data_IF_058110170891
#
_entry.id   IF_058110170891
#
_cell.length_a   1.000
_cell.length_b   1.000
_cell.length_c   1.000
_cell.angle_alpha   90.00
_cell.angle_beta   90.00
_cell.angle_gamma   90.00
#
_symmetry.space_group_name_H-M   'P 1'
#
loop_
_entity.id
_entity.type
_entity.pdbx_description
1 polymer ?
#
# COMPACT_ATOMS: atom_id res chain seq x y z
N UNK A 1 -34.94 -6.38 -56.01
CA UNK A 1 -34.71 -7.43 -54.44
C UNK A 1 -33.75 -8.30 -54.18
N UNK A 2 -33.53 -8.16 -53.16
CA UNK A 2 -32.48 -8.19 -52.23
C UNK A 2 -31.98 -9.95 -52.28
N UNK A 3 -30.63 -10.22 -51.75
CA UNK A 3 -29.63 -11.34 -51.55
C UNK A 3 -28.93 -11.57 -52.91
N UNK A 4 -27.49 -12.00 -52.36
CA UNK A 4 -26.79 -11.76 -51.00
C UNK A 4 -25.27 -12.09 -51.34
N UNK A 5 -24.32 -12.44 -50.14
CA UNK A 5 -23.38 -13.15 -50.05
C UNK A 5 -21.95 -12.30 -50.04
N UNK A 6 -21.40 -12.51 -48.62
CA UNK A 6 -19.97 -12.29 -48.50
C UNK A 6 -19.00 -12.59 -49.44
N UNK A 7 -17.31 -11.72 -49.40
CA UNK A 7 -15.88 -12.80 -49.49
C UNK A 7 -14.74 -11.48 -48.42
N UNK A 8 -14.56 -12.04 -47.70
CA UNK A 8 -13.42 -11.08 -46.53
C UNK A 8 -12.48 -11.52 -46.85
N UNK A 9 -11.10 -10.41 -46.37
CA UNK A 9 -9.40 -10.34 -46.44
C UNK A 9 -9.31 -9.93 -47.16
N UNK A 10 -7.84 -9.36 -47.23
CA UNK A 10 -7.65 -8.45 -46.22
C UNK A 10 -6.43 -7.10 -47.05
N UNK A 11 -7.19 -5.86 -46.58
CA UNK A 11 -6.01 -4.76 -47.26
C UNK A 11 -4.58 -4.53 -45.87
N UNK A 12 -4.02 -5.19 -45.98
CA UNK A 12 -2.40 -4.83 -45.29
C UNK A 12 -1.79 -5.17 -46.31
N UNK A 13 -1.10 -4.84 -47.31
CA UNK A 13 -0.49 -5.17 -48.10
C UNK A 13 0.41 -3.59 -49.11
N UNK A 14 -0.62 -2.72 -49.44
CA UNK A 14 -0.56 -1.27 -50.06
C UNK A 14 -0.02 -0.31 -48.88
N UNK A 15 0.36 -0.35 -47.63
CA UNK A 15 1.02 0.71 -47.01
C UNK A 15 2.52 0.56 -47.15
N UNK A 16 3.37 -0.39 -47.21
CA UNK A 16 4.38 -0.66 -47.51
C UNK A 16 5.43 -0.20 -48.54
N UNK A 17 4.39 -0.77 -49.36
CA UNK A 17 5.07 0.36 -51.14
C UNK A 17 4.86 2.12 -50.57
N UNK A 18 4.24 2.66 -49.79
CA UNK A 18 3.70 4.09 -49.64
C UNK A 18 5.08 4.58 -49.21
N UNK A 19 5.80 3.38 -48.31
CA UNK A 19 6.60 3.57 -47.52
C UNK A 19 8.06 4.18 -47.98
N UNK A 20 8.08 3.25 -49.28
CA UNK A 20 9.17 3.13 -49.94
C UNK A 20 9.38 4.20 -50.69
N UNK A 21 8.02 4.97 -51.43
CA UNK A 21 7.84 5.62 -52.59
C UNK A 21 8.72 7.10 -51.82
N UNK A 22 8.20 6.95 -50.60
CA UNK A 22 8.43 8.67 -50.02
C UNK A 22 10.38 8.64 -48.99
N UNK A 23 10.72 7.64 -49.31
CA UNK A 23 12.34 7.82 -48.91
C UNK A 23 13.09 7.60 -50.19
N UNK A 24 12.69 7.16 -51.30
CA UNK A 24 13.03 6.99 -52.53
C UNK A 24 12.90 8.70 -53.07
N UNK A 25 11.87 9.50 -53.03
CA UNK A 25 11.67 10.69 -53.27
C UNK A 25 12.80 11.82 -52.14
N UNK A 26 12.92 11.57 -50.82
CA UNK A 26 13.69 11.86 -50.14
C UNK A 26 15.18 12.56 -50.58
N UNK A 27 15.65 10.99 -51.34
CA UNK A 27 17.36 11.16 -51.84
C UNK A 27 17.46 12.00 -52.37
N UNK A 28 16.44 13.45 -52.87
CA UNK A 28 16.95 13.98 -53.97
C UNK A 28 16.70 15.27 -54.28
N UNK A 29 16.31 15.89 -52.66
CA UNK A 29 15.96 17.08 -52.23
C UNK A 29 16.86 17.78 -51.33
N UNK A 30 17.11 18.95 -51.17
CA UNK A 30 18.65 19.59 -50.14
C UNK A 30 18.08 20.06 -48.96
N UNK A 31 16.57 20.62 -48.99
CA UNK A 31 16.00 21.23 -47.96
C UNK A 31 15.38 19.88 -46.73
N UNK A 32 16.38 20.12 -45.67
CA UNK A 32 16.11 19.09 -44.63
C UNK A 32 14.91 20.06 -43.93
N UNK A 33 14.26 20.77 -43.72
CA UNK A 33 13.77 21.19 -42.37
C UNK A 33 12.20 20.52 -42.54
N UNK A 34 11.37 20.77 -43.89
CA UNK A 34 10.40 19.97 -44.26
C UNK A 34 10.41 18.13 -43.52
N UNK A 35 11.59 17.45 -43.93
CA UNK A 35 12.16 16.41 -43.06
C UNK A 35 11.46 16.05 -41.77
N UNK A 36 12.17 16.93 -41.17
CA UNK A 36 12.03 16.70 -39.03
C UNK A 36 10.49 16.91 -39.21
N UNK A 37 10.06 18.03 -39.23
CA UNK A 37 8.50 18.07 -39.36
C UNK A 37 7.85 17.30 -39.57
N UNK A 38 7.77 16.34 -40.94
CA UNK A 38 6.83 15.41 -41.06
C UNK A 38 7.08 14.33 -40.62
N UNK A 39 8.53 13.65 -39.72
CA UNK A 39 9.17 12.62 -39.03
C UNK A 39 8.57 12.85 -37.65
N UNK A 40 8.39 14.02 -37.14
CA UNK A 40 7.77 14.55 -35.80
C UNK A 40 6.43 14.12 -35.72
N UNK A 41 5.36 14.76 -37.13
CA UNK A 41 4.43 14.46 -36.81
C UNK A 41 3.97 12.74 -37.24
N UNK A 42 4.31 12.03 -37.76
CA UNK A 42 4.65 10.70 -37.63
C UNK A 42 4.94 10.15 -36.66
N UNK A 43 6.16 10.23 -35.97
CA UNK A 43 6.25 9.99 -34.73
C UNK A 43 5.15 10.43 -33.47
N UNK A 44 4.79 11.78 -33.41
CA UNK A 44 3.57 11.65 -32.53
C UNK A 44 2.29 11.28 -33.23
N UNK A 45 1.82 11.01 -34.22
CA UNK A 45 0.81 9.74 -34.91
C UNK A 45 0.55 9.05 -34.12
N UNK A 46 1.69 8.13 -34.49
CA UNK A 46 2.30 6.96 -33.79
C UNK A 46 2.22 6.63 -32.20
N UNK A 47 3.16 7.56 -31.97
CA UNK A 47 2.69 7.47 -30.30
C UNK A 47 1.14 7.95 -29.94
N UNK A 48 0.50 8.72 -30.44
CA UNK A 48 -1.37 8.90 -30.27
C UNK A 48 -2.09 7.82 -30.23
N UNK A 49 -1.49 6.72 -31.20
CA UNK A 49 -1.90 5.65 -31.39
C UNK A 49 -1.76 4.24 -30.59
N UNK A 50 -0.77 4.51 -29.88
CA UNK A 50 -0.08 3.70 -28.55
C UNK A 50 -1.09 3.84 -27.33
N UNK A 51 -1.02 5.50 -27.17
CA UNK A 51 -1.91 5.49 -25.60
C UNK A 51 -3.33 5.14 -25.99
N UNK A 52 -3.80 5.82 -26.92
CA UNK A 52 -5.17 5.33 -27.45
C UNK A 52 -5.34 3.74 -27.11
N UNK A 53 -4.47 2.72 -27.73
CA UNK A 53 -4.90 1.34 -27.29
C UNK A 53 -4.56 1.19 -25.61
N UNK A 54 -3.56 1.63 -25.13
CA UNK A 54 -3.10 1.71 -24.11
C UNK A 54 -4.28 2.03 -22.91
N UNK A 55 -4.94 3.23 -23.42
CA UNK A 55 -6.23 3.92 -22.64
C UNK A 55 -7.37 3.09 -22.20
N UNK A 56 -7.37 2.20 -23.35
CA UNK A 56 -8.28 1.11 -23.33
C UNK A 56 -9.11 0.06 -22.04
N UNK A 57 -8.08 0.43 -21.55
CA UNK A 57 -8.08 -0.48 -20.19
C UNK A 57 -7.13 0.20 -18.99
N UNK A 58 -8.64 0.79 -18.53
CA UNK A 58 -8.42 1.69 -17.17
C UNK A 58 -7.65 2.89 -16.86
N UNK A 59 -8.93 3.49 -16.47
CA UNK A 59 -8.53 5.11 -16.73
C UNK A 59 -7.82 5.81 -15.30
N UNK A 60 -6.55 6.40 -15.32
CA UNK A 60 -6.81 7.20 -14.63
C UNK A 60 -5.74 8.28 -14.89
N UNK A 61 -5.36 9.65 -14.88
CA UNK A 61 -5.47 10.72 -16.18
C UNK A 61 -3.69 10.79 -15.45
N UNK A 62 -3.19 9.85 -15.94
CA UNK A 62 -1.57 10.46 -15.58
C UNK A 62 -1.33 11.47 -16.84
N UNK A 63 -0.59 12.86 -16.41
CA UNK A 63 -0.93 13.51 -16.92
C UNK A 63 -0.34 14.06 -18.41
N UNK A 64 -0.80 13.92 -19.08
CA UNK A 64 -0.46 13.58 -20.40
C UNK A 64 0.21 14.79 -21.38
N UNK A 65 -0.17 15.80 -19.95
CA UNK A 65 0.94 17.11 -20.42
C UNK A 65 2.22 17.04 -20.42
N UNK A 66 2.60 16.37 -19.21
CA UNK A 66 3.65 15.98 -18.07
C UNK A 66 5.06 15.21 -18.79
N UNK A 67 4.33 14.18 -19.28
CA UNK A 67 4.88 13.21 -20.73
C UNK A 67 5.30 13.68 -21.99
N UNK A 68 4.05 14.81 -22.41
CA UNK A 68 4.36 15.47 -23.96
C UNK A 68 5.40 16.92 -23.46
N UNK A 69 5.67 17.05 -22.62
CA UNK A 69 6.30 18.14 -22.14
C UNK A 69 8.26 18.03 -22.19
N UNK A 70 8.02 16.64 -20.91
CA UNK A 70 9.13 15.86 -21.03
C UNK A 70 10.10 15.54 -22.80
N UNK A 71 9.03 14.94 -23.42
CA UNK A 71 9.61 14.21 -24.69
C UNK A 71 10.00 15.40 -25.38
N UNK A 72 9.36 16.37 -25.50
CA UNK A 72 8.74 17.47 -26.15
C UNK A 72 10.59 18.31 -25.89
N UNK A 73 11.00 18.37 -24.58
CA UNK A 73 11.91 19.23 -24.44
C UNK A 73 13.50 18.23 -24.35
N UNK A 74 13.47 16.89 -24.47
CA UNK A 74 14.71 16.15 -24.76
C UNK A 74 14.68 16.19 -26.10
N UNK A 75 14.06 15.78 -26.83
CA UNK A 75 14.43 16.31 -28.29
C UNK A 75 14.67 17.37 -29.01
N UNK A 76 14.21 18.32 -28.11
CA UNK A 76 14.71 19.72 -28.44
C UNK A 76 16.02 20.45 -28.05
N UNK A 77 16.75 19.08 -27.33
CA UNK A 77 18.41 19.42 -26.50
C UNK A 77 18.99 18.59 -27.94
N UNK A 78 18.44 17.82 -28.47
CA UNK A 78 19.76 16.80 -29.54
C UNK A 78 19.78 17.50 -30.79
N UNK A 79 20.97 17.27 -31.56
CA UNK A 79 21.20 17.22 -32.57
C UNK A 79 20.61 16.57 -33.96
N UNK A 80 20.61 16.86 -34.86
CA UNK A 80 20.11 16.25 -36.13
C UNK A 80 20.86 14.94 -36.73
N UNK A 81 22.24 14.46 -36.07
CA UNK A 81 22.93 13.38 -35.97
C UNK A 81 22.26 12.50 -34.98
N UNK A 82 22.11 13.11 -33.54
CA UNK A 82 21.50 12.27 -32.78
C UNK A 82 20.40 11.79 -32.54
N UNK A 83 19.40 12.32 -33.25
CA UNK A 83 18.01 12.06 -34.10
C UNK A 83 17.85 10.79 -35.01
N UNK A 84 19.04 11.15 -35.82
CA UNK A 84 19.13 9.91 -36.89
C UNK A 84 19.56 8.85 -36.35
N UNK A 85 20.52 8.91 -35.10
CA UNK A 85 20.91 7.63 -34.63
C UNK A 85 19.89 7.14 -33.79
N UNK A 86 19.18 7.74 -33.30
CA UNK A 86 17.71 7.35 -32.18
C UNK A 86 17.23 6.57 -33.24
N UNK A 87 16.59 7.06 -34.51
CA UNK A 87 15.47 6.44 -35.23
C UNK A 87 16.26 5.25 -35.45
N UNK A 88 17.55 4.83 -36.09
CA UNK A 88 18.21 4.05 -36.65
C UNK A 88 18.57 2.93 -35.53
N UNK A 89 18.81 3.41 -34.17
CA UNK A 89 18.86 2.53 -33.28
C UNK A 89 17.71 1.44 -32.56
N UNK A 90 17.42 1.03 -33.58
CA UNK A 90 15.89 0.67 -33.09
C UNK A 90 15.81 -0.62 -32.01
N UNK A 91 16.81 -0.85 -30.70
CA UNK A 91 16.42 -1.35 -29.77
C UNK A 91 17.40 -0.96 -28.85
N UNK A 92 17.56 -0.15 -28.39
CA UNK A 92 17.82 0.75 -27.19
C UNK A 92 16.79 1.64 -26.21
N UNK A 93 16.43 2.23 -27.15
CA UNK A 93 14.97 3.13 -26.90
C UNK A 93 13.82 2.84 -26.01
N UNK A 94 13.58 2.03 -27.14
CA UNK A 94 12.27 0.98 -26.36
C UNK A 94 12.32 -0.16 -24.65
N UNK A 95 13.87 -0.36 -24.57
CA UNK A 95 13.97 -0.83 -23.53
C UNK A 95 14.32 0.44 -22.57
N UNK A 96 14.37 2.03 -22.35
CA UNK A 96 14.69 2.40 -21.45
C UNK A 96 13.03 2.75 -21.29
N UNK A 97 11.96 3.05 -22.03
CA UNK A 97 10.91 3.47 -21.91
C UNK A 97 9.90 2.25 -21.01
N UNK A 98 10.32 1.05 -21.13
CA UNK A 98 9.92 0.17 -20.36
C UNK A 98 10.06 -0.30 -18.74
N UNK A 99 11.35 0.51 -18.17
CA UNK A 99 11.96 0.95 -16.71
C UNK A 99 11.08 1.74 -16.42
N UNK A 100 9.68 2.01 -16.51
CA UNK A 100 8.52 2.76 -15.54
C UNK A 100 8.38 1.23 -14.51
N UNK A 101 9.06 1.58 -13.45
CA UNK A 101 8.66 0.69 -12.35
C UNK A 101 7.18 0.56 -11.96
N UNK A 102 6.09 0.15 -13.03
CA UNK A 102 4.88 -0.17 -11.97
C UNK A 102 5.19 -0.61 -10.50
N UNK A 103 4.90 0.10 -9.69
CA UNK A 103 4.57 -0.25 -8.46
C UNK A 103 4.19 -1.36 -8.38
N UNK A 104 4.21 -2.43 -7.83
CA UNK A 104 4.04 -4.09 -7.82
C UNK A 104 2.84 -3.93 -8.46
N UNK A 105 2.26 -4.39 -9.39
CA UNK A 105 0.90 -5.30 -9.46
C UNK A 105 1.29 -6.63 -9.01
N UNK A 106 0.87 -6.40 -7.31
CA UNK A 106 0.38 -8.01 -6.60
C UNK A 106 1.09 -7.41 -4.63
N UNK A 107 0.92 -6.04 -4.19
CA UNK A 107 0.70 -6.56 -2.90
C UNK A 107 0.77 -7.30 -2.22
N UNK A 108 -0.17 -8.22 -2.08
CA UNK A 108 -0.50 -9.45 -1.74
C UNK A 108 -0.39 -10.54 -2.34
N UNK A 109 -0.55 -12.15 -2.06
CA UNK A 109 -0.51 -13.31 -2.63
C UNK A 109 -1.38 -14.20 -2.21
N UNK A 110 -2.43 -14.78 -2.83
CA UNK A 110 -3.32 -16.06 -2.49
C UNK A 110 -2.63 -16.68 -0.97
N UNK A 111 -3.35 -16.84 -0.22
CA UNK A 111 -3.02 -17.15 1.39
C UNK A 111 -2.06 -16.43 2.22
N UNK A 112 -1.74 -15.19 1.72
CA UNK A 112 -0.57 -14.09 2.54
C UNK A 112 -1.14 -14.67 3.93
N UNK A 113 -0.21 -14.54 4.70
CA UNK A 113 -0.39 -13.98 6.35
C UNK A 113 0.68 -12.35 6.33
N UNK A 114 -0.88 -11.73 6.81
CA UNK A 114 0.03 -10.58 6.63
C UNK A 114 -0.42 -10.01 8.32
N UNK A 115 1.03 -9.36 8.56
CA UNK A 115 1.09 -8.72 9.73
C UNK A 115 0.36 -7.00 10.16
N UNK A 116 -0.53 -6.78 10.78
CA UNK A 116 -0.21 -4.75 11.28
C UNK A 116 0.15 -4.98 12.32
N UNK A 117 1.37 -4.04 12.64
CA UNK A 117 2.04 -3.71 13.15
C UNK A 117 2.20 -2.35 13.79
N UNK A 118 2.43 -1.71 14.99
CA UNK A 118 2.42 -0.50 15.05
C UNK A 118 2.00 -0.06 16.65
N UNK A 119 1.84 1.37 16.88
CA UNK A 119 1.65 1.50 18.23
C UNK A 119 -0.41 1.52 17.99
N UNK A 120 -1.14 2.33 18.98
CA UNK A 120 -2.75 2.50 19.15
C UNK A 120 -3.09 2.39 18.22
N UNK A 121 -2.58 3.23 17.12
CA UNK A 121 -3.86 3.41 15.76
C UNK A 121 -3.81 2.16 15.32
N UNK A 122 -2.64 0.91 15.09
CA UNK A 122 -2.87 -0.13 14.67
C UNK A 122 -3.62 -1.19 15.57
N UNK A 123 -3.55 -1.20 16.65
CA UNK A 123 -3.70 -2.03 17.95
C UNK A 123 -4.94 -1.82 17.68
N UNK A 124 -5.58 -0.82 17.97
CA UNK A 124 -7.54 -0.10 18.05
C UNK A 124 -7.97 -0.67 16.84
N UNK A 125 -7.40 -0.68 15.47
CA UNK A 125 -8.01 -1.08 14.41
C UNK A 125 -8.77 -2.44 14.75
N UNK A 126 -8.39 -3.22 15.43
CA UNK A 126 -8.88 -4.39 15.82
C UNK A 126 -10.30 -4.62 16.45
N UNK A 127 -10.97 -3.80 16.85
CA UNK A 127 -11.80 -2.94 17.71
C UNK A 127 -13.30 -3.11 17.03
N UNK A 128 -13.11 -2.52 15.56
CA UNK A 128 -13.80 -2.61 14.37
C UNK A 128 -13.87 -2.29 13.08
N UNK A 129 -12.26 -3.42 12.95
CA UNK A 129 -12.48 -4.24 11.73
C UNK A 129 -12.55 -3.71 10.13
N UNK A 130 -12.35 -1.99 10.21
CA UNK A 130 -12.71 -1.51 9.30
C UNK A 130 -11.71 -1.50 8.21
N UNK A 131 -10.39 -1.54 9.09
CA UNK A 131 -8.93 -1.67 8.02
C UNK A 131 -8.80 -3.23 7.12
N UNK A 132 -9.27 -4.15 8.05
CA UNK A 132 -8.97 -5.43 7.33
C UNK A 132 -10.07 -5.72 6.83
N UNK A 133 -11.41 -5.17 6.93
CA UNK A 133 -12.26 -5.41 6.22
C UNK A 133 -11.82 -4.68 4.81
N UNK A 134 -11.86 -3.81 4.71
CA UNK A 134 -11.08 -2.61 3.25
C UNK A 134 -10.46 -3.49 2.63
N UNK A 135 -8.98 -4.14 3.40
CA UNK A 135 -8.27 -4.85 2.82
C UNK A 135 -8.75 -6.39 2.20
N UNK A 136 -9.56 -6.71 2.86
CA UNK A 136 -9.78 -8.16 2.33
C UNK A 136 -10.83 -8.30 1.31
N UNK A 137 -11.37 -7.01 1.11
CA UNK A 137 -12.24 -6.61 0.07
C UNK A 137 -11.20 -5.87 -1.54
N UNK A 138 -10.71 -5.24 -1.28
CA UNK A 138 -9.33 -4.84 -1.98
C UNK A 138 -8.58 -5.55 -2.72
N UNK A 139 -8.37 -6.43 -1.95
CA UNK A 139 -6.60 -7.13 -2.06
C UNK A 139 -6.89 -7.98 -3.90
N UNK A 140 -8.14 -8.31 -4.17
CA UNK A 140 -8.16 -9.56 -5.27
C UNK A 140 -7.85 -11.27 -5.11
N UNK A 141 -7.31 -11.42 -3.35
CA UNK A 141 -6.83 -12.51 -3.31
C UNK A 141 -7.45 -13.38 -2.48
N UNK A 142 -7.18 -14.73 -2.43
CA UNK A 142 -8.05 -15.77 -1.86
C UNK A 142 -7.33 -15.95 -0.32
N UNK A 143 -8.00 -16.22 0.79
CA UNK A 143 -7.68 -16.83 1.73
C UNK A 143 -6.43 -15.97 2.87
N UNK A 144 -6.39 -14.67 2.22
CA UNK A 144 -5.67 -13.59 3.58
C UNK A 144 -6.37 -13.47 4.79
N UNK A 145 -4.74 -13.63 5.45
CA UNK A 145 -4.83 -14.46 7.06
C UNK A 145 -3.93 -12.94 7.76
N UNK A 146 -4.93 -12.21 8.32
CA UNK A 146 -4.48 -11.04 9.07
C UNK A 146 -4.74 -11.35 10.56
N UNK A 147 -3.36 -10.47 11.13
CA UNK A 147 -3.35 -10.46 12.81
C UNK A 147 -2.46 -9.24 13.25
N UNK A 148 -3.47 -9.06 14.33
CA UNK A 148 -3.38 -7.73 14.40
C UNK A 148 -2.09 -7.74 15.86
N UNK A 149 -0.83 -7.36 15.56
CA UNK A 149 0.48 -7.28 16.56
C UNK A 149 0.77 -5.73 17.10
N UNK A 150 -0.69 -5.05 16.69
CA UNK A 150 -0.32 -3.16 17.13
C UNK A 150 -0.17 -3.42 18.74
N UNK A 151 0.73 -2.84 19.38
CA UNK A 151 0.70 -1.94 21.33
C UNK A 151 0.00 -1.31 21.42
N UNK A 152 -0.68 -0.58 22.58
CA UNK A 152 -1.01 1.16 22.41
C UNK A 152 0.42 1.68 23.26
N UNK A 153 0.71 2.67 23.03
CA UNK A 153 1.61 3.72 23.56
C UNK A 153 3.10 2.66 23.05
N UNK A 154 2.88 1.66 22.23
CA UNK A 154 4.34 1.09 22.20
C UNK A 154 5.59 2.08 20.82
N UNK A 155 6.68 1.63 21.12
CA UNK A 155 7.80 2.51 20.18
C UNK A 155 8.16 1.82 19.55
N UNK A 156 9.14 1.82 18.48
CA UNK A 156 9.98 1.04 17.63
C UNK A 156 11.33 0.49 18.49
N UNK A 157 11.12 1.15 19.52
CA UNK A 157 11.81 -0.49 20.34
C UNK A 157 11.52 -1.80 21.48
N UNK A 158 10.10 -1.69 21.77
CA UNK A 158 9.17 -2.48 22.12
C UNK A 158 8.73 -2.04 23.47
N UNK A 159 8.61 -1.19 24.00
CA UNK A 159 8.82 -0.79 25.27
C UNK A 159 7.68 -0.66 25.61
N UNK A 160 6.60 -0.91 25.23
CA UNK A 160 4.99 -0.98 26.11
C UNK A 160 4.98 -2.46 25.93
N UNK A 161 5.65 -3.16 25.44
CA UNK A 161 5.40 -4.87 25.45
C UNK A 161 6.50 -5.42 25.91
N UNK A 162 7.07 -5.01 27.17
CA UNK A 162 7.99 -5.60 27.93
C UNK A 162 7.47 -5.71 29.20
N UNK A 163 6.05 -5.37 29.46
CA UNK A 163 4.84 -5.57 30.40
C UNK A 163 6.03 -4.90 31.57
N UNK A 164 6.50 -5.76 32.49
CA UNK A 164 7.20 -5.22 33.70
C UNK A 164 8.85 -5.13 33.34
N UNK A 165 9.38 -5.80 32.74
CA UNK A 165 10.64 -6.16 32.24
C UNK A 165 11.38 -5.02 31.14
N UNK A 166 12.55 -5.33 31.34
CA UNK A 166 13.24 -4.38 30.50
C UNK A 166 13.02 -4.25 29.25
N UNK A 167 12.81 -2.99 28.28
CA UNK A 167 13.24 -2.73 26.96
C UNK A 167 13.17 -3.79 25.94
N UNK A 168 14.56 -4.79 26.19
CA UNK A 168 14.35 -5.76 25.42
C UNK A 168 13.71 -7.07 25.57
N UNK A 169 13.12 -7.23 26.61
CA UNK A 169 11.85 -8.36 26.28
C UNK A 169 10.67 -8.34 25.76
N UNK A 170 10.47 -6.67 25.75
CA UNK A 170 9.37 -6.71 24.63
C UNK A 170 9.88 -6.73 23.32
N UNK A 171 11.02 -6.41 22.91
CA UNK A 171 11.60 -6.10 21.07
C UNK A 171 11.77 -8.39 21.19
N UNK A 172 12.16 -8.98 22.05
CA UNK A 172 12.13 -10.17 22.15
C UNK A 172 11.10 -10.80 21.88
N UNK A 173 10.01 -10.32 22.95
CA UNK A 173 8.33 -10.88 22.51
C UNK A 173 8.26 -10.63 21.23
N UNK A 174 7.99 -9.52 20.23
CA UNK A 174 7.99 -9.08 18.89
C UNK A 174 8.64 -10.23 17.95
N UNK A 175 10.30 -10.97 18.57
CA UNK A 175 10.84 -11.47 17.27
C UNK A 175 10.89 -12.73 17.76
N UNK A 176 9.82 -13.23 18.61
CA UNK A 176 9.11 -14.93 18.78
C UNK A 176 7.77 -14.86 18.37
N UNK A 177 6.83 -13.51 18.48
CA UNK A 177 5.46 -13.81 17.39
C UNK A 177 5.46 -14.10 16.01
N UNK A 178 6.72 -12.71 15.41
CA UNK A 178 6.40 -12.99 13.72
C UNK A 178 7.52 -14.40 13.68
N UNK A 179 8.40 -14.65 14.59
CA UNK A 179 8.88 -16.28 13.96
C UNK A 179 7.82 -16.84 14.07
N UNK A 180 6.97 -17.27 15.19
CA UNK A 180 5.89 -18.40 14.87
C UNK A 180 4.74 -17.84 14.24
N UNK A 181 4.46 -16.86 13.38
CA UNK A 181 3.38 -16.49 12.75
C UNK A 181 4.10 -16.49 11.55
N UNK A 182 5.33 -16.14 10.92
CA UNK A 182 5.98 -16.66 9.74
C UNK A 182 5.53 -15.86 8.72
N UNK A 183 4.76 -14.53 8.68
CA UNK A 183 4.24 -13.43 7.98
C UNK A 183 4.78 -13.60 6.65
N UNK A 184 4.13 -13.11 5.50
CA UNK A 184 4.74 -13.33 4.25
C UNK A 184 4.67 -11.43 3.70
N UNK A 185 3.82 -10.21 4.22
CA UNK A 185 3.83 -9.31 4.58
C UNK A 185 3.27 -8.48 5.91
N UNK A 186 4.61 -7.45 6.40
CA UNK A 186 4.25 -6.89 7.18
C UNK A 186 4.15 -5.19 7.00
N UNK A 187 3.08 -4.95 7.67
CA UNK A 187 2.70 -3.57 7.70
C UNK A 187 3.12 -2.95 8.73
N UNK A 188 3.99 -2.09 8.80
CA UNK A 188 4.44 -1.22 9.93
C UNK A 188 3.85 0.01 9.93
N UNK A 189 3.09 0.70 11.42
CA UNK A 189 2.95 1.85 11.67
C UNK A 189 3.22 2.34 12.77
N UNK A 190 4.53 3.50 12.98
CA UNK A 190 5.04 4.02 13.84
C UNK A 190 5.71 5.41 13.83
N UNK A 191 5.74 6.34 14.68
CA UNK A 191 5.86 7.77 14.28
C UNK A 191 5.13 8.82 15.02
N UNK A 192 3.93 7.90 15.66
CA UNK A 192 3.23 9.34 16.07
C UNK A 192 3.38 9.87 17.52
N UNK A 193 3.71 8.44 18.16
CA UNK A 193 4.45 8.53 19.85
C UNK A 193 5.97 9.61 19.69
N UNK A 194 7.29 9.04 18.41
CA UNK A 194 8.05 10.07 18.26
C UNK A 194 7.93 11.43 17.63
N UNK A 195 7.60 11.51 17.09
CA UNK A 195 7.03 12.86 16.77
C UNK A 195 6.69 14.07 17.72
N UNK A 196 6.46 13.96 18.88
CA UNK A 196 6.36 14.10 20.25
C UNK A 196 7.78 14.88 20.69
N UNK A 197 8.47 14.09 20.58
CA UNK A 197 10.03 14.11 20.84
C UNK A 197 10.50 15.52 19.46
N UNK A 198 9.72 15.90 18.63
CA UNK A 198 10.73 17.20 17.57
C UNK A 198 11.46 16.26 17.28
N UNK A 199 12.29 17.47 16.81
CA UNK A 199 13.88 16.79 15.52
C UNK A 199 15.09 16.64 16.70
N UNK A 200 15.12 16.46 17.93
CA UNK A 200 15.47 16.15 18.63
C UNK A 200 16.03 14.66 18.70
N UNK A 201 14.64 13.96 19.14
CA UNK A 201 14.50 12.15 19.00
C UNK A 201 13.92 11.88 17.54
N UNK A 202 14.41 12.34 16.18
CA UNK A 202 14.31 12.15 14.67
C UNK A 202 15.77 10.96 14.36
N UNK A 203 16.86 11.34 15.16
CA UNK A 203 18.01 10.56 14.67
C UNK A 203 17.57 8.89 15.60
N UNK A 204 17.44 9.10 17.03
CA UNK A 204 16.71 7.69 17.65
C UNK A 204 16.25 7.39 17.11
N UNK A 205 14.92 7.68 16.70
CA UNK A 205 13.81 7.00 15.85
C UNK A 205 13.77 6.23 14.92
N UNK A 206 14.99 6.86 13.92
CA UNK A 206 14.81 6.19 12.90
C UNK A 206 16.21 4.87 12.95
N UNK A 207 17.24 5.35 13.99
CA UNK A 207 18.08 4.05 14.44
C UNK A 207 17.05 3.09 14.64
N UNK A 208 15.98 2.99 15.66
CA UNK A 208 15.24 2.06 16.12
C UNK A 208 14.34 1.39 15.36
N UNK A 209 14.01 2.71 14.22
CA UNK A 209 13.10 1.63 12.98
C UNK A 209 13.89 1.25 11.89
N UNK A 210 15.13 1.22 11.42
CA UNK A 210 15.96 0.96 10.96
C UNK A 210 16.59 -1.02 11.62
N UNK A 211 16.81 -0.78 13.11
CA UNK A 211 16.54 -1.95 13.87
C UNK A 211 15.80 -2.89 13.79
N UNK A 212 14.58 -2.56 14.23
CA UNK A 212 13.15 -3.17 14.08
C UNK A 212 12.94 -3.65 12.44
N UNK A 213 13.07 -3.20 11.69
CA UNK A 213 13.01 -3.90 10.45
C UNK A 213 14.30 -4.76 10.16
N UNK A 214 15.60 -4.64 10.60
CA UNK A 214 16.25 -6.08 10.63
C UNK A 214 16.21 -7.07 11.22
N UNK A 215 15.10 -6.54 12.86
CA UNK A 215 14.88 -7.78 13.46
C UNK A 215 13.93 -8.02 12.40
N UNK A 216 12.74 -7.92 11.90
CA UNK A 216 11.84 -8.38 11.48
C UNK A 216 12.24 -9.31 10.06
N UNK A 217 13.26 -9.03 9.34
CA UNK A 217 14.16 -9.64 8.30
C UNK A 217 14.67 -11.18 9.22
N UNK A 218 15.40 -10.70 9.79
CA UNK A 218 15.74 -12.05 10.90
C UNK A 218 14.56 -12.88 11.25
N UNK A 219 13.69 -12.33 11.66
CA UNK A 219 12.84 -13.45 12.59
C UNK A 219 11.51 -13.94 11.49
N UNK A 220 11.45 -13.50 10.34
CA UNK A 220 10.43 -14.14 9.81
C UNK A 220 10.72 -13.90 8.13
N UNK A 221 11.63 -13.41 7.70
CA UNK A 221 12.10 -12.63 6.58
C UNK A 221 11.07 -12.70 5.56
N UNK A 222 9.99 -11.77 5.80
CA UNK A 222 8.62 -11.67 4.95
C UNK A 222 8.76 -10.78 3.58
N UNK A 223 8.14 -11.59 2.34
CA UNK A 223 8.40 -10.90 1.33
C UNK A 223 8.18 -9.22 0.81
N UNK A 224 7.45 -8.86 1.45
CA UNK A 224 7.39 -7.66 1.49
C UNK A 224 6.96 -7.01 2.83
N UNK A 225 7.49 -5.92 3.19
CA UNK A 225 7.89 -4.64 4.31
C UNK A 225 7.08 -3.70 3.50
N UNK A 226 5.97 -3.41 4.42
CA UNK A 226 5.30 -1.48 3.80
C UNK A 226 5.20 -0.93 5.54
N UNK A 227 5.95 0.42 5.10
CA UNK A 227 5.92 1.60 6.53
C UNK A 227 4.92 2.42 6.02
N UNK A 228 3.86 2.37 6.45
CA UNK A 228 2.72 3.66 6.67
C UNK A 228 3.03 4.47 7.75
N UNK A 229 3.40 5.84 7.34
CA UNK A 229 2.99 7.10 7.45
C UNK A 229 2.10 7.11 8.96
N UNK A 230 2.61 7.59 10.23
CA UNK A 230 1.44 7.80 11.47
C UNK A 230 0.12 8.73 10.71
N UNK A 231 -1.06 8.58 10.60
CA UNK A 231 -1.91 9.72 10.45
C UNK A 231 -1.76 11.33 11.09
N UNK A 232 -2.31 12.24 10.84
CA UNK A 232 -2.24 13.61 11.68
C UNK A 232 -3.34 13.46 12.79
N UNK A 233 -2.75 14.38 13.76
CA UNK A 233 -3.76 14.53 14.92
C UNK A 233 -4.56 15.76 14.97
N UNK A 234 -5.59 15.45 14.95
CA UNK A 234 -7.20 16.05 14.93
C UNK A 234 -6.88 17.11 16.13
N UNK A 235 -7.49 18.54 15.32
CA UNK A 235 -7.46 19.79 16.54
C UNK A 235 -8.85 19.83 17.16
N UNK A 236 -9.00 19.04 18.22
CA UNK A 236 -10.63 19.44 18.68
C UNK A 236 -10.63 20.77 19.50
N UNK A 237 -11.84 21.26 19.70
CA UNK A 237 -12.30 22.15 20.37
C UNK A 237 -11.73 22.28 21.98
N UNK A 238 -12.03 23.46 22.65
CA UNK A 238 -11.20 23.60 23.91
C UNK A 238 -11.97 23.02 25.12
N UNK A 239 -10.83 22.40 25.99
CA UNK A 239 -9.90 22.65 26.70
C UNK A 239 -8.58 21.87 26.24
N UNK A 240 -8.75 21.42 24.32
CA UNK A 240 -7.70 20.36 24.06
C UNK A 240 -6.77 21.40 23.08
N UNK A 241 -5.92 21.38 23.06
CA UNK A 241 -4.67 21.66 21.92
C UNK A 241 -4.73 22.11 20.86
N UNK A 242 -4.25 23.31 20.13
CA UNK A 242 -4.16 23.11 18.62
C UNK A 242 -2.92 22.07 18.24
N UNK A 243 -3.11 20.92 17.19
CA UNK A 243 -2.66 20.02 16.82
C UNK A 243 -1.46 20.62 15.69
N UNK A 244 -1.60 21.85 15.18
CA UNK A 244 -0.78 22.22 14.00
C UNK A 244 0.89 21.94 13.56
N UNK A 245 1.15 22.66 14.79
CA UNK A 245 2.32 22.84 15.17
C UNK A 245 2.75 21.19 15.37
N UNK A 246 2.10 20.21 15.86
CA UNK A 246 1.96 18.74 16.37
C UNK A 246 2.02 18.22 14.65
N UNK A 247 1.31 18.45 13.81
CA UNK A 247 0.90 17.97 12.58
C UNK A 247 2.39 18.46 11.85
N UNK A 248 2.73 19.70 11.84
CA UNK A 248 3.85 20.06 11.23
C UNK A 248 5.41 19.10 11.56
N UNK A 249 5.08 18.32 12.80
CA UNK A 249 6.32 17.56 13.10
C UNK A 249 5.60 15.79 12.30
N UNK A 250 4.73 15.59 12.81
CA UNK A 250 4.39 14.40 11.90
C UNK A 250 4.55 14.55 10.64
N UNK A 251 4.48 15.28 9.63
CA UNK A 251 4.74 15.84 8.23
C UNK A 251 6.16 15.50 8.25
N UNK A 252 7.04 15.99 9.05
CA UNK A 252 8.77 15.97 9.04
C UNK A 252 8.88 14.18 8.88
N UNK A 253 8.47 13.54 10.24
CA UNK A 253 8.38 12.57 10.68
C UNK A 253 7.71 11.33 9.21
N UNK A 254 6.45 11.75 8.45
CA UNK A 254 6.65 11.03 8.13
C UNK A 254 7.38 10.84 6.69
N UNK A 255 7.69 12.65 6.17
CA UNK A 255 8.97 12.29 4.95
C UNK A 255 10.15 11.41 5.42
N UNK A 256 10.04 11.33 6.51
CA UNK A 256 11.56 10.70 7.20
C UNK A 256 11.30 8.88 6.91
N UNK A 257 10.29 8.41 7.19
CA UNK A 257 9.70 7.06 7.20
C UNK A 257 10.05 6.88 5.31
N UNK A 258 9.10 7.98 4.76
CA UNK A 258 9.17 7.40 3.15
C UNK A 258 10.86 7.30 3.01
N UNK A 259 11.96 8.02 3.16
CA UNK A 259 12.91 8.38 2.96
C UNK A 259 13.43 6.61 3.27
N UNK A 260 13.77 6.68 5.14
CA UNK A 260 13.73 5.33 5.24
C UNK A 260 13.47 4.22 4.56
N UNK A 261 12.07 3.96 3.58
CA UNK A 261 11.39 2.50 2.74
C UNK A 261 12.36 2.57 2.27
N UNK A 262 12.72 3.88 1.15
CA UNK A 262 13.28 4.07 -0.26
C UNK A 262 14.37 3.49 0.34
N UNK A 263 15.75 3.98 1.26
CA UNK A 263 16.81 3.58 1.97
C UNK A 263 16.93 2.22 1.72
N UNK A 264 15.70 1.40 2.65
CA UNK A 264 16.08 -0.02 2.97
C UNK A 264 15.34 -1.29 2.00
N UNK A 265 15.05 -0.34 0.15
CA UNK A 265 13.74 -0.80 -0.32
C UNK A 265 12.84 -1.55 -0.08
N UNK A 266 12.03 -1.09 1.22
CA UNK A 266 10.74 -0.99 1.31
C UNK A 266 9.74 -0.45 0.92
N UNK A 267 8.11 -0.72 0.70
CA UNK A 267 7.35 -0.13 0.06
C UNK A 267 6.68 1.22 1.07
N UNK A 268 6.30 2.19 0.79
CA UNK A 268 6.28 3.41 1.95
C UNK A 268 4.65 3.59 1.30
N UNK A 269 3.95 4.00 2.52
CA UNK A 269 2.44 4.22 2.02
C UNK A 269 1.89 5.76 3.21
N UNK A 270 1.74 6.54 2.18
CA UNK A 270 1.67 7.79 2.78
C UNK A 270 -0.04 8.29 3.85
N UNK A 271 -0.19 7.39 4.57
CA UNK A 271 -1.33 7.58 5.29
C UNK A 271 -1.51 8.90 5.44
N UNK A 272 -0.28 9.96 6.24
CA UNK A 272 -0.55 10.93 6.36
C UNK A 272 -1.42 12.03 5.51
N UNK A 273 -0.89 12.13 4.36
CA UNK A 273 -1.40 13.00 3.41
C UNK A 273 -2.94 12.21 2.91
N UNK A 274 -2.90 11.50 3.21
CA UNK A 274 -4.22 10.81 2.42
C UNK A 274 -5.32 10.99 3.56
N UNK A 275 -4.92 10.97 5.01
CA UNK A 275 -5.81 11.18 5.98
C UNK A 275 -6.19 12.63 5.72
N UNK A 276 -5.31 13.37 5.48
CA UNK A 276 -5.48 14.80 5.78
C UNK A 276 -5.82 15.51 7.28
N UNK A 277 -6.16 16.75 7.14
CA UNK A 277 -6.49 17.34 8.46
C UNK A 277 -7.89 18.11 8.44
N UNK A 278 -8.58 17.83 7.52
CA UNK A 278 -9.88 19.02 7.23
C UNK A 278 -10.74 18.49 8.42
N UNK A 279 -11.56 17.22 8.66
CA UNK A 279 -12.50 16.49 9.15
C UNK A 279 -12.30 16.51 11.09
N UNK A 280 -12.79 17.27 11.08
CA UNK A 280 -13.80 17.36 12.85
C UNK A 280 -14.15 15.78 13.50
N UNK A 281 -14.36 15.61 14.54
CA UNK A 281 -15.14 14.27 15.10
C UNK A 281 -14.57 12.90 14.63
N UNK A 282 -13.58 12.81 14.22
CA UNK A 282 -12.29 11.52 14.00
C UNK A 282 -12.21 10.71 15.28
N UNK A 283 -11.47 11.55 15.57
CA UNK A 283 -10.64 10.63 17.20
C UNK A 283 -11.70 11.28 18.47
N UNK A 284 -11.47 10.24 19.77
CA UNK A 284 -11.68 10.88 20.92
C UNK A 284 -11.28 11.76 21.76
N UNK A 285 -10.17 12.07 21.04
CA UNK A 285 -9.19 12.82 22.25
C UNK A 285 -7.85 13.60 21.21
N UNK A 286 -7.97 13.68 20.32
CA UNK A 286 -7.29 14.53 19.15
C UNK A 286 -6.07 13.94 18.42
N UNK A 287 -6.00 12.56 19.12
CA UNK A 287 -4.88 11.18 18.88
C UNK A 287 -5.27 10.50 17.98
N UNK A 288 -6.51 9.64 18.75
CA UNK A 288 -6.78 8.30 18.79
C UNK A 288 -8.01 8.26 18.14
N UNK A 289 -8.07 7.37 17.24
CA UNK A 289 -9.49 7.37 16.26
C UNK A 289 -10.48 6.63 17.31
N UNK A 290 -12.01 7.48 16.86
CA UNK A 290 -12.98 6.72 17.88
C UNK A 290 -13.43 5.61 16.12
N UNK A 291 -14.81 4.52 16.75
CA UNK A 291 -15.59 3.92 15.99
C UNK A 291 -15.64 4.62 14.46
N UNK A 292 -16.03 5.75 14.54
CA UNK A 292 -16.52 6.66 13.50
C UNK A 292 -15.30 6.42 13.18
N UNK A 293 -14.08 7.36 13.43
CA UNK A 293 -12.60 7.58 12.59
C UNK A 293 -12.28 6.68 12.06
N UNK A 294 -12.46 5.34 12.31
CA UNK A 294 -12.01 4.18 11.83
C UNK A 294 -12.57 3.66 10.76
N UNK A 295 -14.36 3.86 10.49
CA UNK A 295 -14.98 3.71 9.60
C UNK A 295 -14.81 5.04 8.67
N UNK A 296 -14.29 6.13 9.05
CA UNK A 296 -13.75 7.45 8.33
C UNK A 296 -12.37 6.99 7.33
N UNK A 297 -11.27 6.32 7.90
CA UNK A 297 -10.01 6.35 7.43
C UNK A 297 -9.83 4.89 6.62
N UNK A 298 -11.07 3.56 7.02
CA UNK A 298 -10.80 2.24 6.31
C UNK A 298 -10.31 2.42 5.13
N UNK A 299 -11.28 3.23 4.08
CA UNK A 299 -10.85 3.55 2.99
C UNK A 299 -9.39 4.19 2.23
N UNK A 300 -9.35 5.38 3.10
CA UNK A 300 -7.94 5.69 3.15
C UNK A 300 -6.90 4.89 2.96
N UNK A 301 -6.66 4.00 4.31
CA UNK A 301 -5.99 2.93 4.88
C UNK A 301 -5.66 2.24 3.49
N UNK A 302 -6.72 1.89 3.14
CA UNK A 302 -6.86 0.79 1.10
C UNK A 302 -5.98 1.69 0.59
N UNK A 303 -6.65 2.85 0.54
CA UNK A 303 -5.78 3.64 -0.71
C UNK A 303 -4.41 4.06 -0.38
N UNK A 304 -4.37 4.36 0.78
CA UNK A 304 -2.12 4.70 1.05
C UNK A 304 -1.34 3.22 0.41
N UNK A 305 -1.85 2.10 0.59
CA UNK A 305 -1.44 0.98 0.17
C UNK A 305 -1.58 0.84 -0.96
N UNK A 306 -1.97 1.60 -1.93
CA UNK A 306 -2.20 1.48 -3.45
C UNK A 306 -3.44 0.51 -4.13
N UNK A 307 -4.13 0.44 -3.20
CA UNK A 307 -5.11 -0.81 -3.53
C UNK A 307 -6.50 0.03 -4.05
N UNK A 308 -7.63 -0.40 -4.39
CA UNK A 308 -8.85 1.22 -4.77
C UNK A 308 -9.99 0.03 -3.94
N UNK A 309 -10.62 0.86 -3.10
CA UNK A 309 -11.29 0.80 -2.12
C UNK A 309 -12.58 0.21 -2.81
N UNK A 310 -12.64 -0.63 -2.49
CA UNK A 310 -14.79 -1.21 -2.91
C UNK A 310 -15.62 -0.09 -2.48
N UNK A 311 -16.52 0.23 -3.10
CA UNK A 311 -17.96 1.26 -2.95
C UNK A 311 -19.02 0.84 -1.69
N UNK A 312 -18.85 1.99 -1.58
CA UNK A 312 -19.85 2.05 0.34
C UNK A 312 -21.15 1.13 0.10
N UNK A 313 -21.48 0.76 -0.66
CA UNK A 313 -22.72 -0.27 -0.52
C UNK A 313 -22.74 -1.25 -0.67
N UNK A 314 -21.40 -1.66 -1.14
CA UNK A 314 -21.05 -2.99 -0.17
C UNK A 314 -20.41 -3.28 0.63
N UNK A 315 -19.54 -2.16 1.24
CA UNK A 315 -19.45 -2.09 2.98
C UNK A 315 -20.75 -2.48 3.53
N UNK A 316 -21.38 -1.67 3.51
CA UNK A 316 -22.66 -1.34 4.25
C UNK A 316 -23.89 -2.02 3.65
N UNK A 317 -23.49 -3.09 2.85
CA UNK A 317 -24.71 -4.18 2.32
C UNK A 317 -24.56 -5.51 3.36
N UNK A 318 -26.23 -6.00 3.91
CA UNK A 318 -26.10 -6.91 4.80
C UNK A 318 -24.85 -7.67 4.72
N UNK A 319 -24.34 -8.74 3.74
CA UNK A 319 -22.74 -9.21 3.73
C UNK A 319 -21.66 -8.51 4.47
N UNK A 320 -21.33 -7.02 3.73
CA UNK A 320 -20.46 -6.72 4.39
C UNK A 320 -20.55 -6.28 5.72
N UNK A 321 -21.37 -6.02 5.88
CA UNK A 321 -21.53 -5.80 7.59
C UNK A 321 -21.73 -7.25 8.35
N UNK A 322 -22.22 -8.29 8.01
CA UNK A 322 -21.49 -9.52 8.73
C UNK A 322 -19.98 -9.89 8.59
N UNK A 323 -19.72 -9.42 7.27
CA UNK A 323 -17.87 -9.85 7.11
C UNK A 323 -17.41 -9.36 8.04
N UNK A 324 -17.62 -8.05 8.23
CA UNK A 324 -17.09 -6.59 9.24
C UNK A 324 -16.96 -7.63 10.61
N UNK A 325 -18.60 -7.68 11.42
CA UNK A 325 -18.46 -8.81 12.77
C UNK A 325 -17.88 -9.84 12.83
N UNK A 326 -17.67 -10.75 11.66
CA UNK A 326 -16.70 -11.95 11.63
C UNK A 326 -15.07 -11.83 11.65
N UNK A 327 -14.39 -10.33 11.01
CA UNK A 327 -13.42 -10.07 11.23
C UNK A 327 -13.04 -9.63 12.92
N UNK A 328 -13.92 -8.84 13.20
CA UNK A 328 -13.57 -8.26 14.59
C UNK A 328 -14.08 -9.63 15.64
N UNK A 329 -15.56 -10.21 15.45
CA UNK A 329 -14.86 -11.62 16.47
C UNK A 329 -13.74 -12.48 16.46
N UNK A 330 -12.89 -12.81 15.08
CA UNK A 330 -11.74 -13.46 14.95
C UNK A 330 -10.34 -12.79 15.87
N UNK A 331 -10.79 -11.33 15.25
CA UNK A 331 -9.75 -10.45 15.87
C UNK A 331 -9.64 -10.49 17.44
N UNK A 332 -10.80 -10.65 18.37
CA UNK A 332 -10.94 -10.49 18.76
C UNK A 332 -10.38 -11.83 20.09
N UNK A 333 -10.42 -13.24 19.52
CA UNK A 333 -10.28 -14.76 19.09
C UNK A 333 -8.53 -14.30 19.15
N UNK A 334 -7.94 -13.95 18.43
CA UNK A 334 -6.68 -13.72 18.27
C UNK A 334 -5.92 -12.74 19.09
N UNK A 335 -6.27 -12.07 19.54
CA UNK A 335 -5.84 -10.98 20.56
C UNK A 335 -5.80 -11.51 21.92
N UNK A 336 -7.13 -12.03 21.99
CA UNK A 336 -6.97 -12.93 23.37
C UNK A 336 -5.82 -14.24 23.44
N UNK A 337 -5.71 -14.98 22.87
CA UNK A 337 -4.28 -15.68 22.50
C UNK A 337 -3.23 -15.27 22.57
N UNK A 338 -2.79 -14.31 21.25
CA UNK A 338 -1.73 -13.99 21.49
C UNK A 338 -1.10 -13.06 22.87
N UNK A 339 -2.36 -12.21 23.33
CA UNK A 339 -1.69 -11.09 24.63
C UNK A 339 -3.00 -11.42 25.31
N UNK A 340 -3.04 -12.38 26.03
CA UNK A 340 -4.00 -13.26 27.28
C UNK A 340 -4.09 -11.60 28.16
N UNK A 341 -5.29 -11.98 28.64
CA UNK A 341 -5.06 -11.24 30.37
C UNK A 341 -4.71 -11.88 31.23
N UNK A 342 -3.89 -11.39 32.22
CA UNK A 342 -3.31 -11.86 33.42
C UNK A 342 -2.44 -12.52 32.66
N UNK A 343 -1.25 -12.18 31.38
CA UNK A 343 0.05 -12.25 31.12
C UNK A 343 1.26 -13.37 32.53
N UNK A 344 0.92 -12.65 33.54
CA UNK A 344 1.87 -12.49 34.81
C UNK A 344 1.32 -14.06 35.33
N UNK A 345 0.46 -14.47 35.64
CA UNK A 345 -0.08 -15.70 35.88
C UNK A 345 0.11 -16.80 34.61
N UNK A 346 0.03 -16.31 33.64
CA UNK A 346 -0.09 -17.06 32.16
C UNK A 346 1.79 -17.72 32.51
N UNK A 347 2.27 -16.59 32.31
CA UNK A 347 3.88 -16.74 31.29
C UNK A 347 4.95 -16.23 32.17
N UNK A 348 4.48 -15.15 32.74
CA UNK A 348 5.61 -14.37 33.81
C UNK A 348 6.15 -15.09 35.08
N UNK A 349 6.39 -14.46 35.94
CA UNK A 349 7.04 -14.74 37.00
C UNK A 349 5.53 -15.24 38.19
N UNK A 350 4.60 -15.03 37.74
CA UNK A 350 3.25 -15.88 38.75
C UNK A 350 3.01 -17.18 38.00
N UNK A 351 3.41 -17.50 37.07
CA UNK A 351 2.88 -18.79 36.27
C UNK A 351 3.21 -19.80 36.69
N UNK A 352 3.24 -20.21 38.48
CA UNK A 352 3.38 -21.49 39.43
C UNK A 352 1.79 -21.44 39.59
N UNK A 353 0.96 -20.21 39.47
CA UNK A 353 -0.55 -20.46 40.48
C UNK A 353 -1.44 -20.60 38.93
N UNK A 354 -1.09 -20.38 37.76
CA UNK A 354 -2.43 -20.47 36.96
C UNK A 354 -1.14 -20.98 35.61
N UNK A 355 -0.13 -21.43 35.41
CA UNK A 355 0.86 -21.14 34.03
C UNK A 355 0.46 -22.61 33.70
N UNK A 356 0.00 -23.45 34.28
CA UNK A 356 -0.53 -25.06 33.30
C UNK A 356 -1.85 -24.84 32.12
N UNK A 357 -2.73 -23.23 32.42
CA UNK A 357 -3.76 -22.79 31.75
C UNK A 357 -2.85 -22.40 29.99
N UNK A 358 -1.68 -22.26 30.06
CA UNK A 358 -1.24 -21.58 28.84
C UNK A 358 -1.20 -22.91 27.80
N UNK A 359 -1.70 -24.41 28.35
CA UNK A 359 -2.09 -25.04 27.04
C UNK A 359 -3.60 -24.57 26.37
N UNK A 360 -4.43 -23.89 26.82
CA UNK A 360 -5.73 -23.16 26.55
C UNK A 360 -5.71 -22.24 25.60
N UNK A 361 -4.23 -21.31 24.81
CA UNK A 361 -4.30 -20.55 24.22
C UNK A 361 -4.05 -21.57 22.70
N UNK A 362 -3.65 -22.10 22.48
CA UNK A 362 -3.94 -22.95 21.03
C UNK A 362 -5.03 -23.57 20.64
N UNK A 363 -6.03 -23.48 22.13
CA UNK A 363 -7.31 -23.94 21.37
C UNK A 363 -8.39 -22.80 20.76
N UNK A 364 -7.60 -21.71 20.66
CA UNK A 364 -8.30 -20.51 19.90
C UNK A 364 -7.91 -20.68 18.47
N UNK A 365 -7.18 -21.08 17.98
CA UNK A 365 -6.68 -21.83 16.24
C UNK A 365 -7.33 -22.16 15.87
N UNK A 366 -8.31 -23.49 15.97
CA UNK A 366 -9.51 -24.02 15.21
C UNK A 366 -11.03 -23.00 15.50
N UNK A 367 -10.99 -22.11 16.24
CA UNK A 367 -12.14 -20.92 16.19
C UNK A 367 -11.69 -19.81 15.49
N UNK A 368 -10.32 -19.54 15.35
CA UNK A 368 -10.02 -18.59 14.48
C UNK A 368 -9.81 -18.93 12.70
N UNK A 369 -9.40 -20.52 12.62
CA UNK A 369 -9.67 -21.34 11.26
C UNK A 369 -11.22 -21.20 10.98
N UNK A 370 -11.83 -21.30 11.90
CA UNK A 370 -13.18 -21.04 11.26
C UNK A 370 -14.04 -20.11 10.51
N UNK A 371 -13.64 -18.42 11.36
CA UNK A 371 -14.26 -17.79 11.11
C UNK A 371 -13.14 -17.02 10.15
N UNK A 372 -12.10 -17.03 10.11
CA UNK A 372 -11.40 -16.82 8.65
C UNK A 372 -11.91 -17.57 6.86
N UNK A 373 -12.61 -19.02 7.19
CA UNK A 373 -13.41 -19.26 6.16
C UNK A 373 -14.53 -18.84 5.72
N UNK A 374 -15.40 -18.59 6.98
CA UNK A 374 -16.34 -17.30 7.30
C UNK A 374 -16.61 -16.44 6.07
N UNK A 375 -14.90 -15.60 6.90
CA UNK A 375 -14.82 -14.54 6.13
C UNK A 375 -14.50 -14.39 4.50
N UNK A 376 -14.06 -15.67 3.87
CA UNK A 376 -13.82 -15.84 2.85
C UNK A 376 -15.13 -15.46 1.84
N UNK A 377 -16.27 -16.67 2.06
CA UNK A 377 -17.45 -16.93 1.83
C UNK A 377 -17.98 -15.45 1.97
N UNK A 378 -18.11 -14.41 3.16
CA UNK A 378 -18.90 -13.38 3.25
C UNK A 378 -18.29 -12.38 2.29
N UNK A 379 -16.54 -12.79 2.09
CA UNK A 379 -15.77 -11.85 1.23
C UNK A 379 -16.50 -11.94 -0.32
N UNK A 380 -16.94 -13.15 -0.90
CA UNK A 380 -17.17 -12.97 -2.21
C UNK A 380 -18.71 -12.74 -2.40
N UNK A 381 -19.44 -13.02 -1.50
CA UNK A 381 -21.33 -12.46 -1.67
C UNK A 381 -21.10 -11.19 -1.14
N UNK A 382 -20.16 -9.83 -0.90
CA UNK A 382 -20.24 -9.06 -0.07
C UNK A 382 -19.51 -8.18 -1.98
N UNK A 383 -18.49 -8.82 -2.55
CA UNK A 383 -18.08 -8.55 -4.03
C UNK A 383 -18.99 -8.57 -4.87
N UNK A 384 -19.65 -9.45 -4.93
CA UNK A 384 -21.49 -9.94 -5.70
C UNK A 384 -22.42 -8.56 -5.71
N UNK A 385 -22.41 -8.26 -4.68
CA UNK A 385 -23.44 -6.67 -4.28
C UNK A 385 -22.95 -5.99 -5.34
N UNK A 386 -24.27 -5.15 -6.25
CA UNK A 386 -24.38 -4.51 -7.36
C UNK A 386 -24.74 -3.29 -6.85
#
# INVERSE_FOLDING_TARGET
MTVGFRLACPFTIWCDWCFFGVLVAAHRCPDMIHLVEVAAFLAMTFFSRVVKKFSATHATDFDRHFLFKFVRNLLASMNVNEIMHLMFGRKLLLIALISVSRLDADLFEDGDMVILLGNTVIERAHNYGHFETGLTLAADKKNLRFRNLGWSGDTVFGHARSYFGPPQEGFNRLEADLGKLKPNVVIVCYGAVAAFEGDEGMAEFLAGYDRLLKMIKKASNPRAVILVSPPPAETLDAPMPDMKEHNKRLSLYAKAIADLARKNQHTYADFFTIVGDGVKGQTSNGLHFSERGYCYVGPKFVKALGLSPVPNHQLESESGIQLRKNIIAKNKLFFQQWRPANETYLRLFRKHEQGQNVKELPMFDPLIAEREKQIEILKQSTLATK
#
